data_IF_068183701175
#
_entry.id   IF_068183701175
#
_cell.length_a   1.000
_cell.length_b   1.000
_cell.length_c   1.000
_cell.angle_alpha   90.00
_cell.angle_beta   90.00
_cell.angle_gamma   90.00
#
_symmetry.space_group_name_H-M   'P 1'
#
loop_
_entity.id
_entity.type
_entity.pdbx_description
1 polymer ?
#
# COMPACT_ATOMS: atom_id res chain seq x y z
N UNK A 1 -19.47 -4.12 18.19
CA UNK A 1 -19.02 -2.60 17.41
C UNK A 1 -19.63 -1.39 18.36
N UNK A 2 -19.20 -0.31 18.30
CA UNK A 2 -18.99 0.39 19.27
C UNK A 2 -20.69 1.35 18.69
N UNK A 3 -21.51 1.93 19.60
CA UNK A 3 -22.74 2.37 19.11
C UNK A 3 -22.24 3.81 18.26
N UNK A 4 -21.24 4.45 18.78
CA UNK A 4 -20.73 5.57 17.85
C UNK A 4 -20.53 5.36 16.59
N UNK A 5 -19.88 4.23 15.61
CA UNK A 5 -19.75 3.57 14.79
C UNK A 5 -21.05 3.03 13.65
N UNK A 6 -21.96 2.63 14.55
CA UNK A 6 -23.64 2.25 14.23
C UNK A 6 -23.83 3.49 13.50
N UNK A 7 -24.10 4.92 14.34
CA UNK A 7 -24.50 5.56 14.33
C UNK A 7 -23.91 6.59 13.08
N UNK A 8 -23.01 6.49 12.68
CA UNK A 8 -21.99 6.80 12.06
C UNK A 8 -22.47 6.52 11.04
N UNK A 9 -22.42 4.64 10.70
CA UNK A 9 -22.72 4.31 9.34
C UNK A 9 -24.70 4.74 8.70
N UNK A 10 -25.54 5.17 9.63
CA UNK A 10 -26.73 5.44 9.84
C UNK A 10 -26.65 7.02 8.91
N UNK A 11 -25.91 7.72 9.88
CA UNK A 11 -26.25 9.32 9.44
C UNK A 11 -25.51 9.49 7.70
N UNK A 12 -24.42 8.46 6.94
CA UNK A 12 -24.27 8.12 6.04
C UNK A 12 -24.68 6.96 4.72
N UNK A 13 -25.78 6.85 5.44
CA UNK A 13 -26.71 5.58 4.62
C UNK A 13 -25.67 4.43 4.62
N UNK A 14 -24.37 4.23 5.36
CA UNK A 14 -23.91 3.01 5.03
C UNK A 14 -24.88 1.54 5.88
N UNK A 15 -24.96 1.11 4.62
CA UNK A 15 -25.45 -0.46 5.36
C UNK A 15 -24.44 -1.47 5.88
N UNK A 16 -24.17 -1.49 7.15
CA UNK A 16 -22.77 -1.74 7.79
C UNK A 16 -23.70 -4.01 8.14
N UNK A 17 -23.55 -4.64 7.57
CA UNK A 17 -23.82 -5.72 7.45
C UNK A 17 -22.49 -6.79 8.41
N UNK A 18 -23.12 -8.02 9.24
CA UNK A 18 -21.96 -8.39 9.73
C UNK A 18 -21.93 -10.01 9.14
N UNK A 19 -21.03 -10.58 9.41
CA UNK A 19 -21.16 -12.26 8.81
C UNK A 19 -21.51 -12.52 10.13
N UNK A 20 -21.88 -14.24 10.09
CA UNK A 20 -22.59 -14.33 10.63
C UNK A 20 -21.32 -15.25 11.59
N UNK A 21 -21.08 -15.71 13.34
CA UNK A 21 -20.45 -16.30 14.34
C UNK A 21 -19.99 -17.87 13.74
N UNK A 22 -18.66 -17.78 13.63
CA UNK A 22 -17.95 -18.79 12.93
C UNK A 22 -18.25 -19.11 11.87
N UNK A 23 -18.67 -18.16 11.15
CA UNK A 23 -18.54 -18.66 9.39
C UNK A 23 -17.61 -18.36 8.52
N UNK A 24 -16.44 -18.32 8.68
CA UNK A 24 -14.55 -17.64 8.25
C UNK A 24 -15.17 -17.91 6.59
N UNK A 25 -16.14 -18.81 5.92
CA UNK A 25 -16.32 -18.74 4.45
C UNK A 25 -16.96 -17.16 4.30
N UNK A 26 -17.49 -16.43 4.92
CA UNK A 26 -17.98 -15.28 4.16
C UNK A 26 -17.06 -14.33 4.24
N UNK A 27 -16.02 -14.52 5.01
CA UNK A 27 -14.80 -13.60 5.31
C UNK A 27 -13.73 -13.98 4.21
N UNK A 28 -13.73 -15.19 3.59
CA UNK A 28 -12.82 -15.89 3.03
C UNK A 28 -12.24 -15.14 1.89
N UNK A 29 -12.90 -14.28 1.15
CA UNK A 29 -12.03 -13.01 0.15
C UNK A 29 -11.53 -11.90 0.93
N UNK A 30 -11.79 -11.64 1.72
CA UNK A 30 -11.02 -10.82 2.64
C UNK A 30 -10.19 -10.81 2.92
N UNK A 31 -9.99 -12.19 3.66
CA UNK A 31 -8.87 -13.04 4.70
C UNK A 31 -7.97 -13.81 3.97
N UNK A 32 -8.23 -13.93 2.12
CA UNK A 32 -7.32 -14.26 1.55
C UNK A 32 -6.41 -12.84 0.79
N UNK A 33 -7.39 -12.42 0.64
CA UNK A 33 -6.74 -10.53 -0.22
C UNK A 33 -5.38 -10.27 0.70
N UNK A 34 -5.86 -10.16 2.43
CA UNK A 34 -4.90 -9.95 3.35
C UNK A 34 -3.75 -10.87 3.45
N UNK A 35 -3.94 -12.51 3.26
CA UNK A 35 -2.81 -13.01 3.61
C UNK A 35 -2.10 -12.83 2.10
N UNK A 36 -2.42 -12.46 0.95
CA UNK A 36 -1.98 -12.46 -0.41
C UNK A 36 -1.37 -11.12 -0.10
N UNK A 37 -1.53 -10.36 0.33
CA UNK A 37 -0.58 -8.99 0.70
C UNK A 37 0.70 -9.15 1.38
N UNK A 38 0.33 -9.81 2.79
CA UNK A 38 1.31 -10.00 3.72
C UNK A 38 2.15 -11.15 3.19
N UNK A 39 1.81 -11.60 2.42
CA UNK A 39 2.79 -13.06 1.82
C UNK A 39 3.67 -12.21 0.61
N UNK A 40 2.98 -11.08 0.29
CA UNK A 40 4.05 -10.34 -0.63
C UNK A 40 4.80 -9.40 0.17
N UNK A 41 4.24 -9.22 0.96
CA UNK A 41 5.53 -7.71 1.82
C UNK A 41 6.72 -8.66 2.66
N UNK A 42 6.17 -9.75 3.28
CA UNK A 42 7.24 -10.35 4.15
C UNK A 42 8.33 -10.38 3.40
N UNK A 43 8.70 -11.13 2.17
CA UNK A 43 9.86 -11.50 1.96
C UNK A 43 10.63 -10.53 1.17
N UNK A 44 9.97 -8.97 0.80
CA UNK A 44 10.25 -8.09 0.28
C UNK A 44 11.51 -7.08 0.82
N UNK A 45 10.55 -7.60 2.73
CA UNK A 45 11.21 -6.90 3.87
C UNK A 45 12.62 -7.28 4.44
N UNK A 46 12.22 -8.90 4.09
CA UNK A 46 13.40 -9.53 4.26
C UNK A 46 14.74 -9.78 3.24
N UNK A 47 14.71 -9.45 2.01
CA UNK A 47 15.57 -9.38 0.84
C UNK A 47 16.30 -8.20 1.13
N UNK A 48 15.56 -7.04 1.63
CA UNK A 48 16.30 -5.79 1.87
C UNK A 48 16.61 -5.45 3.07
N UNK A 49 16.57 -6.42 3.88
CA UNK A 49 17.11 -6.04 5.57
C UNK A 49 16.46 -4.62 6.04
N UNK A 50 15.30 -5.03 5.89
CA UNK A 50 14.54 -3.65 6.43
C UNK A 50 13.79 -4.42 7.79
N UNK A 51 13.72 -3.15 8.73
CA UNK A 51 12.79 -3.30 9.93
C UNK A 51 11.16 -3.61 9.48
N UNK A 52 11.01 -4.69 10.36
CA UNK A 52 9.62 -5.39 10.47
C UNK A 52 8.32 -4.31 10.42
N UNK A 53 9.06 -3.21 11.67
CA UNK A 53 7.75 -2.02 11.85
C UNK A 53 7.53 -1.32 10.15
N UNK A 54 8.21 -1.63 9.15
CA UNK A 54 7.85 -0.94 7.88
C UNK A 54 7.23 -1.51 7.01
N UNK A 55 6.45 -3.11 7.78
CA UNK A 55 5.27 -3.51 7.06
C UNK A 55 4.28 -3.32 6.82
N UNK A 56 3.74 -1.98 7.15
CA UNK A 56 2.58 -1.40 6.99
C UNK A 56 2.67 -0.57 5.93
N UNK A 57 3.90 0.43 5.41
CA UNK A 57 4.30 0.94 4.55
C UNK A 57 4.43 0.27 3.74
N UNK A 58 4.81 -1.10 3.44
CA UNK A 58 5.07 -1.97 2.22
C UNK A 58 4.08 -2.56 2.15
N UNK A 59 2.63 -2.88 2.64
CA UNK A 59 1.47 -3.18 2.42
C UNK A 59 0.74 -2.35 1.50
N UNK A 60 0.76 -1.42 1.82
CA UNK A 60 1.15 0.22 1.42
C UNK A 60 1.09 0.23 -0.12
N UNK A 61 2.08 0.09 -0.33
CA UNK A 61 3.06 -0.23 -1.50
C UNK A 61 2.89 -1.37 -2.37
N UNK A 62 2.68 -2.46 -1.94
CA UNK A 62 2.46 -3.42 -2.90
C UNK A 62 0.43 -3.39 -3.47
N UNK A 63 -0.60 -2.48 -2.39
CA UNK A 63 -1.73 -2.85 -2.76
C UNK A 63 -2.21 -1.72 -4.02
N UNK A 64 -0.98 -0.37 -3.64
CA UNK A 64 -0.72 1.00 -4.71
C UNK A 64 -0.11 -0.13 -6.12
N UNK A 65 0.46 -0.90 -5.87
CA UNK A 65 0.80 -1.65 -7.29
C UNK A 65 -0.13 -2.33 -7.78
N UNK A 66 -0.86 -3.41 -6.73
CA UNK A 66 -1.99 -4.27 -7.58
C UNK A 66 -2.52 -3.48 -8.14
N UNK A 67 -3.49 -3.07 -7.73
CA UNK A 67 -4.70 -2.09 -7.90
C UNK A 67 -3.99 -1.45 -9.30
N UNK A 68 -2.82 -1.04 -9.55
CA UNK A 68 -2.69 -0.28 -10.84
C UNK A 68 -2.61 -0.93 -12.28
N UNK A 69 -2.07 -2.46 -11.56
CA UNK A 69 -1.57 -3.23 -12.66
C UNK A 69 -2.73 -4.22 -13.15
N UNK A 70 -2.12 -4.34 -14.45
CA UNK A 70 -3.55 -5.45 -14.76
C UNK A 70 -3.71 -6.82 -14.33
N UNK A 71 -4.73 -7.18 -13.95
CA UNK A 71 -5.48 -8.05 -13.82
C UNK A 71 -4.40 -9.49 -13.81
N UNK A 72 -4.57 -10.51 -13.51
CA UNK A 72 -3.88 -11.92 -13.11
C UNK A 72 -4.92 -12.37 -14.80
N UNK A 73 -4.15 -13.21 -16.14
CA UNK A 73 -4.06 -13.32 -16.76
C UNK A 73 -4.26 -12.19 -18.19
N UNK A 74 -3.95 -11.15 -17.90
CA UNK A 74 -3.89 -10.18 -19.31
C UNK A 74 -5.20 -9.50 -19.87
N UNK A 75 -6.07 -9.90 -18.41
CA UNK A 75 -7.72 -8.72 -18.71
C UNK A 75 -7.19 -7.71 -18.71
N UNK A 76 -7.37 -6.51 -19.44
CA UNK A 76 -7.78 -5.47 -19.10
C UNK A 76 -9.41 -4.96 -18.79
N UNK A 77 -9.89 -4.11 -17.32
CA UNK A 77 -9.04 -3.33 -17.10
C UNK A 77 -8.34 -3.66 -16.22
N UNK A 78 -7.46 -2.70 -15.73
CA UNK A 78 -7.02 -2.87 -14.38
C UNK A 78 -8.17 -2.52 -13.04
N UNK A 79 -7.35 -2.82 -11.47
CA UNK A 79 -8.93 -2.66 -10.61
C UNK A 79 -8.99 -1.12 -10.67
N UNK A 80 -8.15 -0.22 -10.04
CA UNK A 80 -8.25 1.22 -10.92
C UNK A 80 -8.71 1.97 -11.40
N UNK A 81 -8.64 1.21 -12.83
CA UNK A 81 -9.29 1.42 -14.01
C UNK A 81 -10.16 1.09 -13.92
N UNK A 82 -11.10 0.16 -13.55
CA UNK A 82 -12.24 -0.65 -13.79
C UNK A 82 -13.00 0.13 -12.69
N UNK A 83 -13.04 0.57 -11.08
CA UNK A 83 -13.33 1.65 -9.96
C UNK A 83 -13.74 2.89 -10.73
N UNK A 84 -12.39 3.90 -11.71
CA UNK A 84 -12.53 5.15 -11.82
C UNK A 84 -12.95 5.28 -13.34
N UNK A 85 -13.01 4.52 -13.94
CA UNK A 85 -13.06 4.60 -15.42
C UNK A 85 -12.23 5.35 -16.48
N UNK A 86 -10.52 5.04 -15.34
CA UNK A 86 -9.50 6.13 -15.82
C UNK A 86 -7.86 5.32 -15.64
N UNK A 87 -7.28 4.94 -16.95
CA UNK A 87 -6.14 4.19 -16.70
C UNK A 87 -5.16 4.83 -16.19
N UNK A 88 -4.86 4.12 -15.06
CA UNK A 88 -3.56 4.66 -14.21
C UNK A 88 -2.25 4.96 -14.74
N UNK A 89 -1.47 5.37 -15.06
CA UNK A 89 -0.12 5.88 -15.21
C UNK A 89 0.88 4.97 -14.41
N UNK A 90 1.56 4.23 -14.79
CA UNK A 90 2.62 3.49 -13.70
C UNK A 90 3.96 3.97 -14.58
N UNK A 91 4.00 5.13 -15.61
CA UNK A 91 6.00 5.24 -15.64
C UNK A 91 6.55 5.67 -14.12
N UNK A 92 5.87 6.14 -13.51
CA UNK A 92 6.46 6.63 -12.11
C UNK A 92 6.84 5.40 -11.26
N UNK A 93 6.45 4.23 -11.72
CA UNK A 93 6.68 3.02 -10.84
C UNK A 93 8.61 2.94 -10.46
N UNK A 94 8.89 2.60 -9.34
CA UNK A 94 10.49 2.32 -8.81
C UNK A 94 10.46 1.08 -7.81
N UNK A 95 11.74 0.33 -8.14
CA UNK A 95 12.13 -1.21 -7.75
C UNK A 95 12.09 -0.99 -6.20
N UNK A 96 11.44 -1.50 -5.38
CA UNK A 96 11.68 -1.62 -4.49
C UNK A 96 12.79 -1.87 -3.52
N UNK A 97 13.45 -1.20 -2.54
CA UNK A 97 14.37 -1.19 -1.86
C UNK A 97 15.58 -0.68 -3.06
N UNK A 98 15.26 0.36 -3.65
CA UNK A 98 16.19 0.92 -4.68
C UNK A 98 17.26 2.25 -3.98
N UNK A 99 17.61 2.60 -3.87
CA UNK A 99 18.90 3.34 -3.35
C UNK A 99 18.66 4.71 -3.79
N UNK A 100 18.21 5.16 -3.14
CA UNK A 100 17.32 7.34 -3.31
C UNK A 100 18.50 8.01 -2.48
N UNK A 101 18.65 9.38 -3.27
CA UNK A 101 19.43 10.60 -2.63
C UNK A 101 18.57 11.42 -2.04
N UNK A 102 18.55 11.80 -0.66
CA UNK A 102 17.60 12.97 -0.98
C UNK A 102 18.50 14.12 -0.70
N UNK A 103 17.96 15.42 -0.75
CA UNK A 103 18.98 16.89 -0.69
C UNK A 103 18.41 17.19 0.78
N UNK A 104 19.49 17.44 1.19
CA UNK A 104 19.44 17.72 2.71
C UNK A 104 19.78 19.44 2.88
N UNK A 105 18.80 19.81 3.52
CA UNK A 105 18.88 21.33 3.85
C UNK A 105 20.00 22.46 3.98
N UNK A 106 20.61 23.25 3.30
CA UNK A 106 22.01 24.17 4.19
C UNK A 106 22.12 24.68 5.47
N UNK A 107 21.27 24.19 6.39
CA UNK A 107 21.09 25.25 7.54
C UNK A 107 22.06 24.93 8.39
N UNK A 108 23.13 23.95 7.91
CA UNK A 108 24.39 23.84 9.18
C UNK A 108 25.90 23.69 8.40
N UNK A 109 26.03 24.03 6.81
CA UNK A 109 26.71 23.34 6.19
C UNK A 109 27.75 24.09 5.71
N UNK A 110 29.38 23.57 6.01
CA UNK A 110 30.41 23.88 5.11
C UNK A 110 30.84 23.33 3.96
N UNK A 111 31.58 23.96 2.66
CA UNK A 111 31.37 23.87 1.46
C UNK A 111 31.51 22.85 1.24
N UNK A 112 32.34 21.40 1.92
CA UNK A 112 32.70 20.02 1.36
C UNK A 112 32.05 19.24 2.07
N UNK A 113 30.64 19.64 3.13
CA UNK A 113 29.67 18.82 3.19
C UNK A 113 28.45 18.18 1.75
N UNK A 114 28.62 16.43 2.36
CA UNK A 114 27.84 15.51 1.30
C UNK A 114 26.44 16.57 1.00
N UNK A 115 25.96 16.71 0.29
CA UNK A 115 24.94 17.54 -0.89
C UNK A 115 23.86 16.51 -0.54
N UNK A 116 23.58 15.24 -0.82
CA UNK A 116 22.87 14.56 -0.48
C UNK A 116 23.03 13.38 0.47
N UNK A 117 22.01 12.84 1.19
CA UNK A 117 22.17 11.63 1.97
C UNK A 117 21.34 10.26 1.08
N UNK A 118 22.09 9.21 1.39
CA UNK A 118 21.12 7.78 0.55
C UNK A 118 20.28 7.56 1.77
N UNK A 119 19.01 6.70 1.36
CA UNK A 119 18.05 6.41 1.84
C UNK A 119 17.65 4.75 0.66
N UNK A 120 16.51 4.20 1.17
CA UNK A 120 16.25 3.31 0.51
C UNK A 120 15.02 3.51 0.28
N UNK A 121 13.37 3.55 -0.65
CA UNK A 121 12.83 3.71 -1.17
C UNK A 121 11.75 2.72 -0.70
N UNK A 122 10.59 3.12 -0.35
CA UNK A 122 9.84 2.01 0.71
C UNK A 122 8.78 1.77 -0.03
N UNK A 123 7.80 3.32 -0.02
CA UNK A 123 6.89 3.46 -0.63
C UNK A 123 6.27 4.44 -1.67
N UNK A 124 4.90 4.98 -1.77
CA UNK A 124 4.76 6.22 -2.08
C UNK A 124 4.22 7.08 -1.42
N UNK A 125 3.45 7.85 -1.22
CA UNK A 125 2.89 9.29 -0.81
C UNK A 125 1.52 8.70 -1.39
N UNK A 126 0.48 8.59 -0.25
CA UNK A 126 -0.90 9.00 -0.44
C UNK A 126 -1.26 10.00 -0.20
N UNK A 127 -1.55 10.28 -0.83
CA UNK A 127 -2.45 12.14 -0.96
C UNK A 127 -4.03 11.83 -0.56
#
# INVERSE_FOLDING_TARGET
MSDQFLDYCKEHGIQCQKTYPKTPQQNGVDEHKLAHLTSMCFPWLHIKNLPRELWAVVVQLVCHVINRLLSWLGTKPSLLEALYYHKPNVSYFRVFGLVCYVHVSKTNWTKLDPRARPYIFVSYDTH
#
